data_IF_046973004067
#
_entry.id   IF_046973004067
#
_cell.length_a   1.000
_cell.length_b   1.000
_cell.length_c   1.000
_cell.angle_alpha   90.00
_cell.angle_beta   90.00
_cell.angle_gamma   90.00
#
_symmetry.space_group_name_H-M   'P 1'
#
loop_
_entity.id
_entity.type
_entity.pdbx_description
1 polymer ?
#
# COMPACT_ATOMS: atom_id res chain seq x y z
N UNK A 1 -10.34 27.26 -26.33
CA UNK A 1 -9.56 28.55 -25.45
C UNK A 1 -8.17 28.79 -25.62
N UNK A 2 -7.87 30.31 -25.91
CA UNK A 2 -6.78 30.62 -26.29
C UNK A 2 -5.60 30.23 -26.29
N UNK A 3 -4.47 30.03 -26.45
CA UNK A 3 -2.93 29.81 -25.81
C UNK A 3 -2.10 30.69 -25.15
N UNK A 4 -1.99 30.63 -24.03
CA UNK A 4 -1.18 31.59 -23.34
C UNK A 4 0.81 31.08 -23.50
N UNK A 5 1.09 32.20 -23.30
CA UNK A 5 2.66 32.76 -23.55
C UNK A 5 2.70 32.36 -22.29
N UNK A 6 3.91 32.05 -21.56
CA UNK A 6 4.69 32.31 -20.62
C UNK A 6 6.58 31.88 -20.95
N UNK A 7 6.89 33.17 -20.86
CA UNK A 7 8.39 32.99 -21.66
C UNK A 7 8.31 31.92 -22.68
N UNK A 8 9.24 30.66 -22.48
CA UNK A 8 9.06 30.13 -23.49
C UNK A 8 8.27 28.45 -24.09
N UNK A 9 6.86 29.03 -22.91
CA UNK A 9 6.18 27.67 -22.88
C UNK A 9 4.86 28.57 -23.20
N UNK A 10 4.43 27.17 -23.97
CA UNK A 10 3.21 27.36 -24.45
C UNK A 10 1.83 26.51 -23.33
N UNK A 11 1.08 27.57 -23.19
CA UNK A 11 0.10 26.56 -21.75
C UNK A 11 -1.58 26.87 -22.55
N UNK A 12 -1.87 25.49 -22.82
CA UNK A 12 -2.93 25.10 -23.30
C UNK A 12 -3.68 24.90 -22.51
N UNK A 13 -4.63 25.92 -22.15
CA UNK A 13 -5.95 25.13 -21.04
C UNK A 13 -7.02 24.37 -21.27
N UNK A 14 -7.30 23.12 -21.24
CA UNK A 14 -8.30 22.31 -20.84
C UNK A 14 -8.87 22.08 -19.82
N UNK A 15 -10.39 22.33 -20.39
CA UNK A 15 -11.41 22.58 -19.26
C UNK A 15 -12.23 21.62 -19.54
N UNK A 16 -12.20 21.05 -20.61
CA UNK A 16 -13.41 19.31 -20.83
C UNK A 16 -12.47 18.34 -20.59
N UNK A 17 -11.49 18.51 -20.38
CA UNK A 17 -10.44 16.98 -20.13
C UNK A 17 -10.60 17.03 -18.18
N UNK A 18 -10.25 16.09 -17.84
CA UNK A 18 -9.92 15.64 -16.29
C UNK A 18 -8.74 14.38 -16.47
N UNK A 19 -8.25 14.72 -15.66
CA UNK A 19 -7.20 13.66 -15.43
C UNK A 19 -7.20 12.96 -14.03
N UNK A 20 -7.07 11.68 -14.17
CA UNK A 20 -7.69 10.68 -12.99
C UNK A 20 -6.41 10.35 -12.53
N UNK A 21 -5.96 10.69 -11.21
CA UNK A 21 -4.95 10.33 -10.55
C UNK A 21 -5.40 8.65 -10.37
N UNK A 22 -4.36 7.94 -10.37
CA UNK A 22 -4.06 6.60 -9.82
C UNK A 22 -2.89 5.95 -9.58
N UNK A 23 -3.23 5.48 -8.15
CA UNK A 23 -2.81 4.77 -7.34
C UNK A 23 -1.20 3.94 -7.98
N UNK A 24 -0.34 3.89 -7.74
CA UNK A 24 0.97 2.81 -8.50
C UNK A 24 0.61 1.28 -8.23
N UNK A 25 0.53 1.06 -6.39
CA UNK A 25 0.40 -0.20 -6.22
C UNK A 25 -0.85 -1.01 -6.52
N UNK A 26 -2.02 -0.48 -6.53
CA UNK A 26 -3.10 -1.06 -6.36
C UNK A 26 -4.12 -0.21 -6.66
N UNK A 27 -5.67 -0.62 -7.53
CA UNK A 27 -7.19 0.32 -7.80
C UNK A 27 -7.50 0.02 -8.41
N UNK A 28 -8.54 1.00 -8.38
CA UNK A 28 -9.60 1.16 -9.77
C UNK A 28 -9.47 2.46 -10.34
N UNK A 29 -9.45 2.67 -11.77
CA UNK A 29 -9.99 3.98 -12.51
C UNK A 29 -11.07 3.47 -13.84
N UNK A 30 -12.28 3.68 -14.31
CA UNK A 30 -12.48 3.96 -15.51
C UNK A 30 -13.01 2.30 -15.80
N UNK A 31 -13.88 1.58 -14.62
CA UNK A 31 -14.67 0.29 -14.47
C UNK A 31 -13.36 -0.73 -14.56
N UNK A 32 -11.77 -0.44 -14.39
CA UNK A 32 -11.20 -1.12 -14.67
C UNK A 32 -10.22 -1.32 -13.43
N UNK A 33 -10.46 -2.51 -12.74
CA UNK A 33 -9.13 -2.65 -11.69
C UNK A 33 -7.80 -2.74 -12.33
N UNK A 34 -6.83 -2.60 -11.24
CA UNK A 34 -5.51 -2.84 -11.84
C UNK A 34 -4.58 -3.24 -10.67
N UNK A 35 -3.48 -3.93 -10.97
CA UNK A 35 -2.40 -4.27 -9.57
C UNK A 35 -1.35 -3.82 -10.24
N UNK A 36 -0.10 -2.82 -9.39
CA UNK A 36 1.25 -2.69 -9.51
C UNK A 36 1.65 -3.67 -9.58
N UNK A 37 2.83 -4.42 -10.77
CA UNK A 37 3.92 -5.33 -10.67
C UNK A 37 4.96 -4.94 -11.34
N UNK A 38 6.08 -5.07 -10.11
CA UNK A 38 7.35 -4.87 -10.73
C UNK A 38 8.08 -5.61 -11.38
N UNK A 39 8.50 -5.42 -13.18
CA UNK A 39 9.05 -6.62 -14.08
C UNK A 39 9.95 -5.93 -14.31
N UNK A 40 11.11 -6.79 -13.93
CA UNK A 40 12.54 -7.04 -14.56
C UNK A 40 12.77 -6.95 -15.99
N UNK A 41 13.33 -5.39 -16.65
CA UNK A 41 13.22 -5.30 -18.24
C UNK A 41 14.23 -5.00 -18.48
N UNK A 42 14.93 -5.44 -19.62
CA UNK A 42 16.19 -5.09 -20.41
C UNK A 42 15.36 -3.86 -21.05
N UNK A 43 16.38 -2.85 -21.05
CA UNK A 43 16.73 -1.08 -21.81
C UNK A 43 17.40 -1.16 -22.40
N UNK A 44 17.38 -0.58 -23.73
CA UNK A 44 18.64 -0.43 -24.85
C UNK A 44 18.18 1.02 -25.24
N UNK A 45 19.31 1.65 -24.98
CA UNK A 45 19.64 3.35 -24.91
C UNK A 45 19.95 3.32 -26.73
N UNK A 46 19.29 4.85 -26.89
CA UNK A 46 19.30 5.07 -28.62
C UNK A 46 21.34 5.00 -28.97
N UNK A 47 21.85 4.84 -27.88
CA UNK A 47 23.25 4.35 -28.35
C UNK A 47 23.18 2.74 -28.63
N UNK A 48 22.67 1.82 -28.55
CA UNK A 48 22.31 0.62 -28.39
C UNK A 48 23.07 -0.23 -27.03
N UNK A 49 23.36 0.68 -25.93
CA UNK A 49 23.67 -0.31 -24.71
C UNK A 49 22.01 -0.74 -23.84
N UNK A 50 22.43 -1.72 -23.46
CA UNK A 50 22.06 -2.41 -22.66
C UNK A 50 21.82 -2.28 -20.98
N UNK A 51 20.56 -2.11 -20.36
CA UNK A 51 20.63 -1.66 -19.24
C UNK A 51 19.00 -2.62 -18.39
N UNK A 52 19.46 -3.48 -17.58
CA UNK A 52 18.64 -4.36 -16.65
C UNK A 52 18.02 -3.48 -15.01
N UNK A 53 16.77 -3.44 -15.60
CA UNK A 53 16.00 -2.48 -14.16
C UNK A 53 15.17 -3.18 -14.01
N UNK A 54 14.44 -2.89 -13.24
CA UNK A 54 12.83 -3.57 -12.34
C UNK A 54 11.86 -2.27 -12.49
N UNK A 55 10.93 -2.32 -13.58
CA UNK A 55 9.97 -1.13 -13.95
C UNK A 55 8.71 -1.59 -13.47
N UNK A 56 8.18 -0.54 -13.07
CA UNK A 56 6.46 -0.96 -12.71
C UNK A 56 5.60 -1.01 -13.80
N UNK A 57 4.64 -2.09 -14.28
CA UNK A 57 3.72 -2.06 -15.20
C UNK A 57 2.60 -2.26 -14.17
N UNK A 58 1.00 -2.30 -15.05
CA UNK A 58 -0.20 -2.22 -14.17
C UNK A 58 -0.30 -3.35 -15.37
N UNK A 59 -0.95 -5.08 -13.94
CA UNK A 59 -2.22 -5.40 -14.68
C UNK A 59 -3.06 -5.33 -14.18
N UNK A 60 -4.40 -5.44 -15.49
CA UNK A 60 -5.69 -4.97 -15.59
C UNK A 60 -6.36 -6.76 -15.12
N UNK A 61 -7.64 -6.57 -14.59
CA UNK A 61 -8.79 -7.38 -14.84
C UNK A 61 -9.17 -7.53 -16.24
N UNK A 62 -8.83 -6.42 -17.11
CA UNK A 62 -9.45 -6.75 -18.49
C UNK A 62 -7.68 -7.74 -19.29
N UNK A 63 -6.90 -8.08 -18.26
CA UNK A 63 -5.54 -9.47 -18.44
C UNK A 63 -5.02 -8.44 -19.38
N UNK A 64 -4.91 -7.25 -19.34
CA UNK A 64 -3.81 -6.09 -19.80
C UNK A 64 -2.52 -5.78 -19.19
N UNK A 65 -1.18 -5.66 -20.19
CA UNK A 65 0.09 -5.42 -18.99
C UNK A 65 0.28 -4.01 -19.81
N UNK A 66 0.51 -2.88 -18.56
CA UNK A 66 0.70 -1.64 -19.29
C UNK A 66 1.76 -1.11 -18.39
N UNK A 67 2.83 -0.44 -19.03
CA UNK A 67 3.40 0.10 -18.38
C UNK A 67 3.43 1.08 -17.50
N UNK A 68 3.68 1.89 -16.28
CA UNK A 68 3.21 2.24 -15.64
C UNK A 68 3.75 4.22 -15.82
N UNK A 69 3.40 4.41 -16.60
CA UNK A 69 3.94 5.84 -17.35
C UNK A 69 2.62 6.38 -18.03
N UNK A 70 2.95 7.99 -17.17
CA UNK A 70 1.43 9.00 -18.21
C UNK A 70 1.90 9.12 -19.68
N UNK A 71 2.73 9.09 -20.23
CA UNK A 71 2.92 9.26 -21.87
C UNK A 71 2.34 8.36 -21.88
N UNK A 72 2.83 6.81 -21.75
CA UNK A 72 1.66 5.92 -22.09
C UNK A 72 0.66 5.55 -21.89
N UNK A 73 0.02 5.96 -20.76
CA UNK A 73 -1.75 6.29 -20.75
C UNK A 73 -2.10 7.34 -21.98
N UNK A 74 -1.30 8.67 -22.50
CA UNK A 74 -2.04 9.40 -23.01
C UNK A 74 -1.83 8.76 -24.61
N UNK A 75 -0.64 8.16 -24.73
CA UNK A 75 -1.12 7.13 -25.55
C UNK A 75 -1.69 6.56 -26.50
N UNK A 76 -1.96 5.32 -25.08
CA UNK A 76 -3.08 4.70 -25.00
C UNK A 76 -4.94 5.21 -25.12
N UNK A 77 -5.23 6.36 -24.97
CA UNK A 77 -6.12 7.78 -24.73
C UNK A 77 -6.71 7.00 -23.53
N UNK A 78 -5.61 6.87 -22.40
CA UNK A 78 -6.41 6.74 -21.17
C UNK A 78 -5.49 7.77 -20.07
N UNK A 79 -6.72 9.05 -19.64
CA UNK A 79 -6.94 10.41 -19.33
C UNK A 79 -6.27 9.88 -17.77
N UNK A 80 -5.55 8.93 -17.44
CA UNK A 80 -4.88 8.56 -16.44
C UNK A 80 -3.12 9.39 -15.88
N UNK A 81 -3.19 9.91 -14.52
CA UNK A 81 -1.74 10.15 -14.17
C UNK A 81 -1.75 9.16 -12.48
N UNK A 82 0.01 9.14 -12.87
CA UNK A 82 0.27 7.99 -11.72
C UNK A 82 0.21 8.93 -10.68
N UNK A 83 -0.96 9.62 -9.53
CA UNK A 83 -0.65 10.51 -7.96
C UNK A 83 0.46 10.11 -7.73
N UNK A 84 1.15 9.09 -6.92
CA UNK A 84 2.57 9.37 -6.34
C UNK A 84 3.33 8.21 -7.18
N UNK A 85 4.95 8.88 -6.37
CA UNK A 85 5.88 7.95 -6.91
C UNK A 85 6.09 6.60 -6.62
N UNK A 86 6.22 6.23 -7.07
CA UNK A 86 6.35 4.30 -6.92
C UNK A 86 7.20 3.97 -6.01
N UNK A 87 7.05 3.25 -5.04
CA UNK A 87 7.87 2.70 -4.59
C UNK A 87 8.12 1.16 -4.59
N UNK A 88 9.14 0.45 -4.91
CA UNK A 88 9.73 -1.22 -5.21
C UNK A 88 9.39 -1.90 -3.50
N UNK A 89 8.30 -2.72 -3.63
CA UNK A 89 8.08 -3.59 -2.91
C UNK A 89 8.27 -4.92 -3.99
N UNK A 90 8.65 -5.75 -3.12
CA UNK A 90 8.56 -7.23 -3.72
C UNK A 90 7.35 -7.39 -4.02
N UNK A 91 7.43 -8.43 -5.61
CA UNK A 91 5.73 -9.21 -5.79
C UNK A 91 5.51 -9.69 -5.34
N UNK A 92 4.37 -9.42 -4.22
CA UNK A 92 3.08 -10.47 -4.03
C UNK A 92 2.53 -11.44 -5.14
N UNK A 93 2.42 -10.91 -6.03
CA UNK A 93 2.03 -11.80 -7.09
C UNK A 93 3.28 -12.27 -8.41
N UNK A 94 3.40 -13.67 -7.72
CA UNK A 94 4.60 -13.96 -8.97
C UNK A 94 4.66 -13.88 -10.31
N UNK A 95 5.94 -13.47 -10.77
CA UNK A 95 5.65 -13.08 -12.08
C UNK A 95 5.35 -14.27 -12.84
N UNK A 96 5.57 -15.79 -12.88
CA UNK A 96 4.75 -17.00 -13.43
C UNK A 96 2.82 -16.61 -13.33
N UNK A 97 2.83 -16.26 -11.91
CA UNK A 97 1.02 -16.58 -11.85
C UNK A 97 0.73 -15.02 -12.86
N UNK A 98 1.14 -14.12 -12.51
CA UNK A 98 1.18 -13.04 -13.56
C UNK A 98 1.18 -13.77 -15.33
N UNK A 99 1.89 -14.26 -15.67
CA UNK A 99 2.10 -14.89 -16.99
C UNK A 99 0.80 -15.63 -16.87
N UNK A 100 0.24 -16.51 -16.02
CA UNK A 100 -0.43 -17.42 -16.06
C UNK A 100 -2.02 -16.78 -16.25
N UNK A 101 -2.63 -15.67 -15.01
CA UNK A 101 -3.10 -14.57 -15.65
C UNK A 101 -3.46 -13.95 -17.08
N UNK A 102 -2.74 -13.30 -17.23
CA UNK A 102 -2.58 -12.49 -18.81
C UNK A 102 -2.82 -13.95 -19.59
N UNK A 103 -2.46 -15.34 -19.48
CA UNK A 103 -2.84 -16.32 -20.33
C UNK A 103 -4.21 -17.02 -20.02
N UNK A 104 -5.19 -16.10 -19.48
CA UNK A 104 -6.33 -16.36 -19.10
C UNK A 104 -6.71 -17.04 -18.05
N UNK A 105 -5.82 -18.01 -17.07
CA UNK A 105 -5.87 -18.30 -16.23
C UNK A 105 -6.60 -18.46 -15.20
N UNK A 106 -7.47 -18.83 -14.29
CA UNK A 106 -8.79 -18.59 -13.41
C UNK A 106 -8.61 -19.14 -12.08
N UNK A 107 -8.79 -18.53 -10.99
CA UNK A 107 -8.74 -18.83 -9.73
C UNK A 107 -9.83 -18.92 -9.13
N UNK A 108 -10.01 -19.76 -8.07
CA UNK A 108 -11.67 -20.06 -7.58
C UNK A 108 -11.72 -19.08 -6.43
N UNK A 109 -11.96 -18.31 -6.11
CA UNK A 109 -12.41 -17.14 -4.75
C UNK A 109 -12.51 -18.16 -3.35
N UNK A 110 -13.60 -19.03 -2.92
CA UNK A 110 -13.46 -19.89 -2.53
C UNK A 110 -12.20 -20.95 -2.07
N UNK A 111 -11.97 -21.49 -3.00
CA UNK A 111 -10.27 -22.30 -2.98
C UNK A 111 -9.60 -21.30 -2.39
N UNK A 112 -9.38 -19.88 -2.88
CA UNK A 112 -8.09 -19.31 -2.23
C UNK A 112 -8.44 -18.56 -0.82
N UNK A 113 -9.60 -18.42 -0.14
CA UNK A 113 -10.07 -18.13 1.01
C UNK A 113 -9.56 -20.33 1.84
N UNK A 114 -9.67 -20.75 1.71
CA UNK A 114 -9.76 -22.14 1.98
C UNK A 114 -7.90 -22.11 2.10
N UNK A 115 -7.32 -21.93 1.23
CA UNK A 115 -5.86 -21.97 1.43
C UNK A 115 -5.12 -20.80 1.99
N UNK A 116 -6.11 -19.66 2.38
CA UNK A 116 -5.71 -18.82 3.54
C UNK A 116 -6.07 -19.42 4.57
N UNK A 117 -6.73 -19.82 5.14
CA UNK A 117 -7.62 -20.16 6.21
C UNK A 117 -6.44 -21.30 6.81
N UNK A 118 -6.06 -22.37 6.30
CA UNK A 118 -5.63 -23.50 5.95
C UNK A 118 -4.24 -22.91 6.79
N UNK A 119 -3.49 -21.49 6.33
CA UNK A 119 -2.29 -21.01 6.24
C UNK A 119 -2.49 -20.83 8.10
N UNK A 120 -3.54 -20.15 8.15
CA UNK A 120 -3.77 -19.53 9.84
C UNK A 120 -3.98 -20.74 10.49
N UNK A 121 -4.68 -22.26 10.47
CA UNK A 121 -4.65 -23.34 11.20
C UNK A 121 -3.49 -23.77 11.29
N UNK A 122 -2.17 -24.37 10.42
CA UNK A 122 -1.16 -24.33 9.95
C UNK A 122 0.01 -23.57 11.25
N UNK A 123 -0.18 -22.46 11.30
CA UNK A 123 0.75 -21.28 12.17
C UNK A 123 0.27 -21.09 13.06
N UNK A 124 -1.18 -20.70 13.75
CA UNK A 124 -1.63 -20.38 14.77
C UNK A 124 -2.21 -21.42 15.59
N UNK A 125 -2.36 -21.31 16.81
CA UNK A 125 -3.24 -22.24 18.01
C UNK A 125 -4.39 -20.78 18.49
N UNK A 126 -5.19 -20.79 18.23
CA UNK A 126 -6.49 -20.00 18.48
C UNK A 126 -7.69 -20.27 18.82
N UNK A 127 -8.11 -19.52 19.99
CA UNK A 127 -8.74 -20.45 20.62
C UNK A 127 -10.73 -20.73 20.49
N UNK A 128 -10.80 -20.07 19.00
CA UNK A 128 -11.51 -19.56 18.51
C UNK A 128 -11.91 -20.37 17.44
N UNK A 129 -12.39 -21.18 16.59
CA UNK A 129 -12.48 -21.43 15.19
C UNK A 129 -12.68 -20.21 13.67
N UNK A 130 -13.26 -19.30 14.60
CA UNK A 130 -13.92 -17.98 14.40
C UNK A 130 -13.01 -17.18 13.77
N UNK A 131 -12.19 -17.02 14.49
CA UNK A 131 -10.88 -15.96 14.37
C UNK A 131 -9.46 -16.33 13.19
N UNK A 132 -9.61 -17.65 12.99
CA UNK A 132 -9.46 -18.20 11.49
C UNK A 132 -9.59 -17.67 10.17
N UNK A 133 -11.26 -17.48 10.57
CA UNK A 133 -11.88 -16.70 9.18
C UNK A 133 -11.63 -15.53 9.26
N UNK A 134 -12.18 -14.75 10.49
CA UNK A 134 -11.55 -13.38 10.15
C UNK A 134 -10.50 -13.09 10.20
N UNK A 135 -9.00 -14.15 10.33
CA UNK A 135 -7.75 -13.30 10.23
C UNK A 135 -7.60 -13.62 8.67
N UNK A 136 -8.34 -14.56 8.15
CA UNK A 136 -8.17 -14.92 6.56
C UNK A 136 -8.68 -13.94 5.93
N UNK A 137 -9.69 -13.58 5.62
CA UNK A 137 -10.99 -12.48 5.29
C UNK A 137 -10.01 -10.74 5.73
N UNK A 138 -9.25 -10.87 6.68
CA UNK A 138 -8.67 -9.50 6.95
C UNK A 138 -7.66 -9.39 6.03
N UNK A 139 -6.52 -10.34 5.89
CA UNK A 139 -5.67 -10.77 4.71
C UNK A 139 -5.83 -10.30 3.65
N UNK A 140 -7.11 -11.40 2.85
CA UNK A 140 -7.48 -10.97 1.67
C UNK A 140 -8.32 -9.45 1.95
N UNK A 141 -8.70 -9.11 2.54
CA UNK A 141 -9.09 -7.17 2.64
C UNK A 141 -8.35 -6.27 2.32
N UNK A 142 -7.13 -6.92 2.77
CA UNK A 142 -6.02 -5.92 2.40
C UNK A 142 -5.59 -5.23 1.30
N UNK A 143 -6.07 -6.17 0.04
CA UNK A 143 -5.83 -6.33 -1.09
C UNK A 143 -7.18 -5.44 -1.79
N UNK A 144 -8.13 -5.16 -1.26
CA UNK A 144 -9.32 -4.39 -1.08
C UNK A 144 -9.97 -3.23 -0.42
N UNK A 145 -9.02 -3.18 0.58
CA UNK A 145 -9.12 -1.79 1.04
C UNK A 145 -9.29 -0.70 0.66
N UNK A 146 -8.52 -0.19 -0.47
CA UNK A 146 -8.53 0.51 -1.23
C UNK A 146 -10.52 0.55 -1.99
N UNK A 147 -11.12 0.31 -1.68
CA UNK A 147 -12.62 0.59 -1.66
C UNK A 147 -13.40 0.44 -0.43
N UNK A 148 -13.19 0.39 0.07
CA UNK A 148 -13.50 0.60 1.54
C UNK A 148 -13.68 1.91 2.06
N UNK A 149 -14.46 2.51 2.94
CA UNK A 149 -14.14 3.89 3.38
C UNK A 149 -13.15 4.39 4.74
N UNK A 150 -13.68 2.67 5.58
CA UNK A 150 -12.92 2.40 6.66
C UNK A 150 -12.39 1.12 6.79
N UNK A 151 -11.33 0.60 7.04
CA UNK A 151 -10.66 -0.73 7.24
C UNK A 151 -10.46 -1.17 8.48
N UNK A 152 -10.81 -1.80 9.03
CA UNK A 152 -10.45 -2.74 10.40
C UNK A 152 -9.28 -2.06 11.14
N UNK A 153 -8.68 -2.39 11.93
CA UNK A 153 -7.55 -2.71 12.89
C UNK A 153 -7.51 -3.60 13.56
N UNK A 154 -6.55 -4.55 13.44
CA UNK A 154 -6.58 -5.61 14.06
C UNK A 154 -5.16 -5.64 15.17
N UNK A 155 -5.62 -6.37 16.35
CA UNK A 155 -5.10 -6.47 17.97
C UNK A 155 -5.10 -7.43 18.40
N UNK A 156 -3.72 -7.90 18.25
CA UNK A 156 -2.93 -9.45 19.17
C UNK A 156 -2.85 -8.87 20.39
N UNK A 157 -3.51 -9.09 21.05
CA UNK A 157 -3.45 -9.18 22.89
C UNK A 157 -2.65 -10.18 23.30
N UNK A 158 -2.29 -10.36 24.44
CA UNK A 158 -1.92 -11.11 25.86
C UNK A 158 -0.17 -11.51 26.26
N UNK A 159 -0.54 -11.92 27.20
CA UNK A 159 1.38 -12.19 27.47
C UNK A 159 2.51 -12.16 27.07
N UNK A 160 3.39 -12.29 27.13
CA UNK A 160 4.80 -12.79 26.49
C UNK A 160 4.59 -13.67 26.38
N UNK A 161 4.93 -14.47 25.34
CA UNK A 161 5.36 -15.83 24.41
C UNK A 161 4.05 -16.53 23.78
N UNK A 162 2.58 -15.24 23.73
CA UNK A 162 1.50 -16.06 23.78
C UNK A 162 1.26 -16.03 21.74
N UNK A 163 2.19 -15.89 21.21
CA UNK A 163 2.16 -16.22 19.64
C UNK A 163 1.67 -14.48 18.96
N UNK A 164 1.66 -13.34 19.78
CA UNK A 164 1.30 -12.02 19.34
C UNK A 164 2.30 -11.88 17.73
N UNK A 165 3.40 -11.88 18.30
CA UNK A 165 4.44 -11.63 16.91
C UNK A 165 3.89 -12.91 15.60
N UNK A 166 4.17 -14.16 16.15
CA UNK A 166 3.66 -15.11 15.16
C UNK A 166 2.59 -14.50 14.40
N UNK A 167 1.59 -14.04 14.99
CA UNK A 167 0.68 -13.58 14.19
C UNK A 167 0.37 -12.55 13.05
N UNK A 168 1.38 -11.51 14.04
CA UNK A 168 1.36 -10.18 12.93
C UNK A 168 2.66 -10.42 11.52
N UNK A 169 3.56 -11.71 11.92
CA UNK A 169 4.31 -12.28 10.86
C UNK A 169 3.69 -13.30 9.90
N UNK A 170 2.56 -13.91 10.10
CA UNK A 170 1.53 -14.52 9.32
C UNK A 170 1.22 -13.56 8.69
N UNK A 171 0.28 -12.55 8.87
CA UNK A 171 -0.11 -11.38 8.20
C UNK A 171 0.59 -10.50 7.50
N UNK A 172 2.20 -10.53 8.11
CA UNK A 172 3.49 -9.95 7.27
C UNK A 172 3.75 -10.86 5.81
N UNK A 173 3.40 -12.49 5.88
CA UNK A 173 3.45 -13.12 4.62
C UNK A 173 2.16 -12.98 3.65
N UNK A 174 0.76 -12.42 4.38
CA UNK A 174 -0.23 -12.83 3.20
C UNK A 174 -0.85 -10.88 2.91
N UNK A 175 -0.63 -10.46 3.60
CA UNK A 175 -1.49 -9.20 3.65
C UNK A 175 -0.82 -8.14 2.79
N UNK A 176 -1.41 -7.44 1.82
CA UNK A 176 -0.91 -6.62 0.60
C UNK A 176 0.19 -5.56 1.53
N UNK A 177 1.37 -5.72 0.45
CA UNK A 177 2.11 -4.59 1.34
C UNK A 177 2.89 -4.70 2.33
N UNK A 178 2.55 -5.77 2.66
CA UNK A 178 2.78 -5.65 4.40
C UNK A 178 4.25 -5.48 5.00
N UNK A 179 4.37 -4.59 5.93
CA UNK A 179 5.94 -3.99 6.58
C UNK A 179 5.96 -4.42 7.92
N UNK A 180 6.63 -4.34 8.75
CA UNK A 180 6.82 -4.24 9.87
C UNK A 180 7.22 -2.94 10.41
N UNK A 181 6.91 -2.17 11.55
CA UNK A 181 7.31 -0.70 12.10
C UNK A 181 8.40 -0.66 12.59
N UNK A 182 8.67 -1.90 13.04
CA UNK A 182 10.54 -1.47 14.16
C UNK A 182 11.06 -0.97 13.47
N UNK A 183 11.44 0.06 14.41
CA UNK A 183 13.04 0.70 13.67
C UNK A 183 12.30 1.34 12.42
N UNK A 184 11.29 1.50 11.83
CA UNK A 184 11.03 3.01 10.73
C UNK A 184 10.90 3.91 11.41
N UNK A 185 11.77 5.20 10.78
CA UNK A 185 11.12 6.77 10.98
C UNK A 185 9.65 7.24 10.51
N UNK A 186 8.81 7.83 11.56
CA UNK A 186 7.79 8.56 10.84
C UNK A 186 7.03 8.56 9.70
N UNK A 187 8.78 9.13 8.78
CA UNK A 187 9.15 9.98 7.55
C UNK A 187 8.43 8.64 6.88
N UNK A 188 9.36 7.31 6.79
CA UNK A 188 9.04 6.61 6.08
C UNK A 188 7.38 5.58 6.13
N UNK A 189 7.08 5.79 7.31
CA UNK A 189 5.64 4.92 7.80
C UNK A 189 4.97 5.67 6.43
N UNK A 190 5.23 7.09 6.80
CA UNK A 190 3.91 7.87 5.78
C UNK A 190 4.12 7.58 4.14
N UNK A 191 5.38 7.67 3.60
CA UNK A 191 5.37 6.87 2.36
C UNK A 191 5.45 5.82 1.97
N UNK A 192 5.31 4.87 3.20
CA UNK A 192 5.14 3.85 2.54
C UNK A 192 3.19 3.48 2.60
N UNK A 193 2.70 4.02 3.54
CA UNK A 193 1.26 3.83 3.69
C UNK A 193 1.16 4.52 2.36
N UNK A 194 1.39 5.92 1.94
CA UNK A 194 0.76 6.81 0.85
C UNK A 194 1.01 5.96 -0.95
N UNK A 195 2.18 5.85 -0.76
CA UNK A 195 2.92 5.51 -2.22
C UNK A 195 2.79 4.32 -2.33
N UNK A 196 2.71 3.40 -1.56
CA UNK A 196 2.78 1.88 -1.94
C UNK A 196 1.16 1.03 -1.36
N UNK A 197 0.34 1.73 -0.79
CA UNK A 197 -0.62 1.01 0.30
C UNK A 197 -0.48 0.13 1.21
N UNK A 198 0.88 0.42 1.69
CA UNK A 198 1.59 -0.41 2.93
C UNK A 198 0.00 -1.02 3.93
N UNK A 199 0.38 -2.49 4.31
CA UNK A 199 -0.16 -2.80 5.42
C UNK A 199 0.52 -2.30 6.31
N UNK A 200 0.69 -1.89 7.56
CA UNK A 200 1.32 -1.19 8.86
C UNK A 200 1.09 -2.67 9.90
N UNK A 201 2.20 -2.95 10.19
CA UNK A 201 2.04 -3.94 11.14
C UNK A 201 3.53 -3.34 12.47
N UNK A 202 2.65 -3.03 13.51
CA UNK A 202 3.32 -2.58 14.86
C UNK A 202 3.52 -3.66 16.25
N UNK A 203 5.08 -4.36 15.97
CA UNK A 203 4.84 -5.03 16.91
C UNK A 203 5.76 -4.56 18.08
N UNK A 204 5.86 -4.94 19.39
CA UNK A 204 6.83 -4.22 20.36
C UNK A 204 5.68 -2.86 21.05
N UNK A 205 4.61 -2.59 20.96
CA UNK A 205 4.03 -1.09 20.98
C UNK A 205 4.17 -0.80 22.33
N UNK A 206 4.22 -1.82 23.65
CA UNK A 206 4.44 -1.58 25.03
C UNK A 206 5.08 -0.01 25.36
N UNK A 207 6.16 0.53 24.80
CA UNK A 207 6.85 1.83 24.63
C UNK A 207 5.85 3.04 24.44
N UNK A 208 4.53 2.39 23.81
CA UNK A 208 3.60 3.27 22.56
C UNK A 208 2.64 4.08 24.67
N UNK A 209 3.15 3.12 25.85
CA UNK A 209 2.08 3.02 26.80
C UNK A 209 2.87 3.53 27.89
N UNK A 210 3.39 4.37 28.27
CA UNK A 210 4.56 5.12 29.55
C UNK A 210 3.47 6.16 30.00
N UNK A 211 2.31 5.62 31.12
CA UNK A 211 2.43 6.74 32.07
C UNK A 211 3.50 7.94 32.28
N UNK A 212 3.97 8.19 31.62
CA UNK A 212 5.26 9.62 31.64
C UNK A 212 5.03 10.42 30.94
N UNK A 213 5.94 10.72 30.38
CA UNK A 213 6.43 11.49 28.96
C UNK A 213 6.26 10.88 27.88
N UNK A 214 5.01 10.74 27.02
CA UNK A 214 5.04 9.97 25.69
C UNK A 214 6.03 10.48 24.76
N UNK A 215 7.09 9.49 24.53
CA UNK A 215 8.33 9.65 23.54
C UNK A 215 7.29 10.17 22.17
N UNK A 216 7.84 11.29 21.32
CA UNK A 216 7.80 11.95 20.36
C UNK A 216 7.36 11.16 19.00
N UNK A 217 8.35 9.95 19.04
CA UNK A 217 7.46 8.65 17.94
C UNK A 217 6.40 8.17 18.31
N UNK A 218 6.00 8.04 19.91
CA UNK A 218 4.35 7.32 20.09
C UNK A 218 3.35 8.64 19.96
N UNK A 219 3.60 9.52 20.28
CA UNK A 219 2.57 10.35 19.61
C UNK A 219 2.45 10.59 18.12
N UNK A 220 3.49 10.60 17.36
CA UNK A 220 3.15 10.60 15.80
C UNK A 220 2.08 9.45 15.51
N UNK A 221 2.45 7.66 15.94
CA UNK A 221 2.32 6.28 15.74
C UNK A 221 0.63 6.71 16.10
N UNK A 222 0.32 7.43 17.35
CA UNK A 222 -0.79 7.54 17.66
C UNK A 222 -1.57 8.28 17.01
N UNK A 223 -1.14 9.72 16.33
CA UNK A 223 -1.50 10.20 15.19
C UNK A 223 -1.92 9.64 13.81
N UNK A 224 -1.02 8.83 13.41
CA UNK A 224 -0.93 7.68 12.47
C UNK A 224 -2.30 6.61 12.59
N UNK A 225 -2.60 6.09 13.11
CA UNK A 225 -3.78 5.40 14.15
C UNK A 225 -5.11 6.17 14.26
N UNK A 226 -5.14 7.49 14.57
CA UNK A 226 -6.25 7.88 14.81
C UNK A 226 -6.83 8.47 13.33
N UNK A 227 -5.83 8.32 12.59
CA UNK A 227 -6.24 9.33 10.72
C UNK A 227 -6.26 8.45 10.15
N UNK A 228 -6.00 7.58 9.85
CA UNK A 228 -5.94 6.08 9.10
C UNK A 228 -6.28 4.86 9.25
N UNK A 229 -8.09 4.95 10.13
CA UNK A 229 -8.45 4.21 9.71
C UNK A 229 -9.78 4.06 8.81
N UNK A 230 -10.22 5.82 8.90
CA UNK A 230 -10.90 5.94 7.88
C UNK A 230 -10.01 6.85 6.73
N UNK A 231 -10.90 6.57 4.94
CA UNK A 231 -10.47 7.70 3.98
C UNK A 231 -10.91 9.10 4.44
N UNK A 232 -9.83 10.14 4.02
CA UNK A 232 -10.07 11.25 3.50
C UNK A 232 -9.49 12.09 4.62
N UNK A 233 -8.62 11.75 5.64
CA UNK A 233 -7.85 12.56 6.63
C UNK A 233 -6.60 12.88 5.55
N UNK A 234 -6.18 14.02 6.38
CA UNK A 234 -4.26 14.35 5.27
C UNK A 234 -3.84 15.22 6.64
N UNK A 235 -2.24 14.00 6.75
CA UNK A 235 -1.74 15.12 7.53
C UNK A 235 -0.10 15.66 6.90
N UNK A 236 -0.08 17.15 7.26
CA UNK A 236 0.77 17.57 7.01
C UNK A 236 2.18 17.33 7.26
N UNK A 237 3.23 17.15 6.75
CA UNK A 237 4.54 17.30 6.94
C UNK A 237 5.70 18.04 6.10
N UNK A 238 6.46 18.58 6.69
CA UNK A 238 7.36 19.31 6.25
C UNK A 238 8.51 18.52 5.35
N UNK A 239 8.78 18.63 4.25
CA UNK A 239 9.80 17.99 3.20
C UNK A 239 10.27 19.23 3.07
N UNK A 240 11.48 18.70 2.94
CA UNK A 240 12.93 18.96 2.05
C UNK A 240 12.78 18.71 0.84
N UNK A 241 13.09 20.01 -0.57
CA UNK A 241 13.04 19.97 -1.61
C UNK A 241 14.18 19.66 -2.45
N UNK A 242 14.62 19.10 -3.54
CA UNK A 242 15.82 18.95 -4.03
C UNK A 242 16.50 20.28 -4.11
N UNK A 243 15.91 20.95 -4.18
CA UNK A 243 16.64 22.79 -4.07
C UNK A 243 16.72 23.13 -2.36
N UNK A 244 16.57 22.29 -1.33
CA UNK A 244 17.08 22.59 0.09
C UNK A 244 15.72 23.60 0.55
N UNK A 245 14.56 23.89 -0.20
CA UNK A 245 13.38 24.32 0.45
C UNK A 245 12.61 23.36 1.04
N UNK A 246 12.37 24.36 2.24
CA UNK A 246 10.98 23.41 3.17
C UNK A 246 9.59 23.69 2.53
N UNK A 247 8.87 22.53 2.20
CA UNK A 247 7.63 22.79 2.02
C UNK A 247 6.40 21.65 2.58
N UNK A 248 5.37 22.24 2.62
CA UNK A 248 4.56 21.29 3.55
C UNK A 248 3.97 20.31 2.19
N UNK A 249 4.12 18.76 2.47
CA UNK A 249 3.63 17.58 2.04
C UNK A 249 2.57 17.33 2.62
N UNK A 250 1.45 17.48 2.20
CA UNK A 250 0.30 16.24 2.15
C UNK A 250 0.25 14.69 2.53
N UNK A 251 0.35 14.22 3.18
CA UNK A 251 0.32 12.59 3.39
C UNK A 251 -1.35 11.74 3.73
N UNK A 252 -1.21 10.93 2.81
CA UNK A 252 -2.34 9.87 3.00
C UNK A 252 -1.68 8.71 4.45
N UNK A 253 -2.74 8.62 5.28
CA UNK A 253 -2.37 8.00 6.16
C UNK A 253 -3.13 6.69 6.69
N UNK A 254 -4.17 6.42 5.43
CA UNK A 254 -5.38 5.67 5.75
C UNK A 254 -4.59 4.48 4.75
N UNK A 255 -4.51 3.14 5.46
CA UNK A 255 -4.27 1.87 5.48
C UNK A 255 -4.66 0.32 6.38
N UNK A 256 -4.72 -0.45 5.75
CA UNK A 256 -4.86 -1.40 7.07
C UNK A 256 -3.46 -1.79 8.16
N UNK A 257 -3.91 -1.95 9.05
CA UNK A 257 -2.91 -1.93 10.04
C UNK A 257 -3.14 -2.92 11.52
N UNK A 258 -2.26 -3.86 11.77
CA UNK A 258 -2.21 -4.59 12.91
C UNK A 258 -1.06 -4.34 13.83
N UNK A 259 -1.23 -4.07 15.24
CA UNK A 259 -1.35 -4.12 16.50
C UNK A 259 -0.83 -5.44 17.25
N UNK A 260 0.52 -5.44 17.70
CA UNK A 260 0.47 -6.61 19.11
C UNK A 260 1.11 -5.58 20.10
N UNK A 261 0.63 -5.99 21.14
CA UNK A 261 1.36 -5.41 22.67
C UNK A 261 0.58 -6.55 23.98
N UNK A 262 1.63 -5.71 25.07
CA UNK A 262 1.12 -6.64 26.43
C UNK A 262 0.25 -5.94 26.99
N UNK A 263 -0.16 -4.71 27.03
CA UNK A 263 -0.51 -3.80 27.97
C UNK A 263 -2.27 -3.21 27.26
N UNK A 264 -2.52 -3.58 26.19
CA UNK A 264 -3.91 -3.49 26.11
C UNK A 264 -3.67 -2.16 24.72
N UNK A 265 -5.15 -1.92 24.38
CA UNK A 265 -5.33 -0.83 23.15
C UNK A 265 -5.56 0.55 23.82
N UNK A 266 -6.18 0.48 24.73
CA UNK A 266 -6.54 2.34 25.53
C UNK A 266 -5.81 3.11 26.07
N UNK A 267 -4.06 2.64 25.82
CA UNK A 267 -3.15 3.64 25.89
C UNK A 267 -2.70 4.01 24.92
N UNK A 268 -3.24 3.55 23.41
CA UNK A 268 -2.45 3.73 21.94
C UNK A 268 -3.78 4.54 21.01
N UNK A 269 -5.23 4.13 21.14
CA UNK A 269 -6.10 4.79 20.43
C UNK A 269 -6.94 5.84 21.74
#
# INVERSE_FOLDING_TARGET
MNSIQVGKLTIKPNLEKTIEEIHPAIGTVDKTAYVGVWLPCQITDDKGNEKYKDILFLVTDKRQLMLANDNIFREKGLDWQLGYKPIKFPNRWTLKNVQEYLNGKQVNPVETFDKVMTMWKKYLELPDEKEYFFHALWGIGTYFHCLFNCYPYIYFGGVKRSGKTKGLTLHHCLAFNATFSNNMSTAAIYRLVQNARATLLLDETEKLSSRGQMSERTREIRSILLSGYKRGARVYRVEKTTKDRLVPSPFDPYSPKGLANIRGLEDII
#
